data_IF_483582208260
#
_entry.id   IF_483582208260
#
_cell.length_a   1.000
_cell.length_b   1.000
_cell.length_c   1.000
_cell.angle_alpha   90.00
_cell.angle_beta   90.00
_cell.angle_gamma   90.00
#
_symmetry.space_group_name_H-M   'P 1'
#
loop_
_entity.id
_entity.type
_entity.pdbx_description
1 polymer ?
#
# COMPACT_ATOMS: atom_id res chain seq x y z
N UNK A 1 16.58 6.95 -8.61
CA UNK A 1 16.00 6.13 -9.82
C UNK A 1 15.28 7.47 -11.08
N UNK A 2 14.12 7.63 -10.90
CA UNK A 2 13.57 8.41 -12.05
C UNK A 2 13.15 9.81 -11.39
N UNK A 3 13.86 9.90 -10.39
CA UNK A 3 13.60 11.68 -10.30
C UNK A 3 15.04 12.12 -9.27
N UNK A 4 16.41 11.99 -9.86
CA UNK A 4 17.24 11.85 -9.08
C UNK A 4 17.75 13.43 -8.39
N UNK A 5 17.36 14.08 -9.26
CA UNK A 5 17.96 15.41 -9.36
C UNK A 5 16.72 16.67 -8.50
N UNK A 6 15.34 15.80 -8.61
CA UNK A 6 14.37 16.39 -7.81
C UNK A 6 13.52 15.53 -6.67
N UNK A 7 14.40 14.52 -6.50
CA UNK A 7 13.94 13.72 -4.92
C UNK A 7 13.07 14.58 -4.00
N UNK A 8 13.47 15.11 -3.47
CA UNK A 8 12.91 15.86 -2.23
C UNK A 8 11.77 16.61 -3.27
N UNK A 9 11.41 17.13 -3.96
CA UNK A 9 10.63 17.58 -4.62
C UNK A 9 9.27 16.80 -4.64
N UNK A 10 9.78 15.88 -5.67
CA UNK A 10 9.07 14.62 -5.32
C UNK A 10 8.18 14.10 -3.85
N UNK A 11 8.87 13.77 -2.93
CA UNK A 11 8.95 13.70 -1.51
C UNK A 11 7.71 14.07 -0.89
N UNK A 12 7.95 15.67 -1.39
CA UNK A 12 6.98 16.93 -0.29
C UNK A 12 5.88 16.78 -1.46
N UNK A 13 5.63 16.93 -2.50
CA UNK A 13 4.45 16.70 -3.06
C UNK A 13 3.87 15.69 -2.52
N UNK A 14 4.18 14.09 -2.28
CA UNK A 14 3.81 13.36 -1.84
C UNK A 14 2.88 13.19 -0.71
N UNK A 15 3.47 14.20 0.18
CA UNK A 15 2.95 14.55 1.51
C UNK A 15 1.68 15.54 1.48
N UNK A 16 1.60 16.90 1.09
CA UNK A 16 0.57 17.91 0.06
C UNK A 16 -0.73 16.91 -0.40
N UNK A 17 -0.40 15.36 -1.29
CA UNK A 17 -1.51 15.42 -1.91
C UNK A 17 -2.01 14.24 -0.74
N UNK A 18 -1.17 13.86 -0.15
CA UNK A 18 -1.94 13.14 1.26
C UNK A 18 -2.88 13.83 2.01
N UNK A 19 -2.20 15.07 2.59
CA UNK A 19 -2.98 15.78 3.47
C UNK A 19 -4.12 16.55 2.26
N UNK A 20 -4.11 17.08 1.39
CA UNK A 20 -5.43 17.45 0.70
C UNK A 20 -5.93 16.47 0.08
N UNK A 21 -5.91 14.77 -0.33
CA UNK A 21 -6.83 13.88 -0.30
C UNK A 21 -7.60 13.91 0.86
N UNK A 22 -6.99 13.74 2.40
CA UNK A 22 -7.29 13.27 3.54
C UNK A 22 -8.52 14.36 3.75
N UNK A 23 -8.19 15.68 3.80
CA UNK A 23 -9.09 16.85 4.10
C UNK A 23 -10.14 16.89 3.12
N UNK A 24 -10.27 16.23 1.93
CA UNK A 24 -11.44 16.43 0.59
C UNK A 24 -12.43 14.94 0.89
N UNK A 25 -11.90 13.69 1.23
CA UNK A 25 -12.42 12.47 1.85
C UNK A 25 -13.42 12.89 2.85
N UNK A 26 -12.68 13.34 4.38
CA UNK A 26 -13.09 14.25 5.58
C UNK A 26 -14.12 15.02 5.29
N UNK A 27 -14.33 15.98 4.39
CA UNK A 27 -15.24 16.87 3.86
C UNK A 27 -16.24 16.29 3.23
N UNK A 28 -15.97 15.24 2.31
CA UNK A 28 -17.03 14.51 1.82
C UNK A 28 -17.84 13.40 2.73
N UNK A 29 -17.41 12.40 3.59
CA UNK A 29 -17.47 11.94 4.38
C UNK A 29 -18.69 12.68 5.20
N UNK A 30 -18.18 13.60 5.80
CA UNK A 30 -18.71 14.77 6.70
C UNK A 30 -19.65 15.06 6.40
N UNK A 31 -20.27 15.67 4.93
CA UNK A 31 -21.34 16.55 4.39
C UNK A 31 -22.46 14.90 4.21
N UNK A 32 -21.89 13.51 4.23
CA UNK A 32 -23.11 12.54 3.54
C UNK A 32 -23.08 12.28 5.38
N UNK A 33 -22.29 12.08 6.63
CA UNK A 33 -22.89 11.60 7.61
C UNK A 33 -23.66 12.54 8.28
N UNK A 34 -24.81 12.15 9.00
CA UNK A 34 -26.40 13.09 9.77
C UNK A 34 -25.92 12.89 11.22
N UNK A 35 -25.12 12.58 11.30
CA UNK A 35 -24.74 12.36 13.22
C UNK A 35 -23.91 13.48 13.55
N UNK A 36 -24.84 14.49 14.51
CA UNK A 36 -24.44 15.04 15.29
C UNK A 36 -24.63 14.49 16.71
N UNK A 37 -23.46 14.15 17.23
CA UNK A 37 -23.69 13.18 18.29
C UNK A 37 -22.64 14.33 18.97
N UNK A 38 -22.58 15.19 19.65
CA UNK A 38 -21.67 16.03 20.27
C UNK A 38 -21.42 15.15 21.61
N UNK A 39 -20.62 14.50 21.51
CA UNK A 39 -19.99 13.99 23.06
C UNK A 39 -19.32 14.93 23.64
N UNK A 40 -20.36 15.26 24.91
CA UNK A 40 -19.18 16.16 26.20
C UNK A 40 -18.56 15.35 26.68
N UNK A 41 -17.29 15.35 25.91
CA UNK A 41 -16.04 14.98 26.48
C UNK A 41 -15.43 15.79 27.36
N UNK A 42 -16.25 15.70 28.97
CA UNK A 42 -15.27 15.91 29.82
C UNK A 42 -13.97 15.67 29.98
N UNK A 43 -12.85 16.73 28.87
CA UNK A 43 -11.68 15.95 29.37
C UNK A 43 -11.16 16.52 30.95
N UNK A 44 -11.85 15.91 32.22
CA UNK A 44 -11.46 15.62 33.28
C UNK A 44 -9.64 15.15 33.32
N UNK A 45 -8.62 15.66 32.90
CA UNK A 45 -7.24 15.41 33.12
C UNK A 45 -6.78 14.59 34.79
N UNK A 46 -6.72 13.29 34.10
CA UNK A 46 -6.44 12.51 35.57
C UNK A 46 -5.40 12.96 36.20
N UNK A 47 -5.53 12.47 37.57
CA UNK A 47 -4.08 12.93 38.05
C UNK A 47 -2.75 11.98 37.68
N UNK A 48 -1.75 12.81 37.17
CA UNK A 48 -0.35 12.44 36.61
C UNK A 48 0.03 12.02 37.66
N UNK A 49 0.38 10.60 37.36
CA UNK A 49 1.05 9.58 38.50
C UNK A 49 2.74 9.65 37.93
N UNK A 50 3.71 9.34 39.05
CA UNK A 50 5.05 9.36 38.62
C UNK A 50 5.20 8.16 37.87
N UNK A 51 6.25 7.64 36.70
CA UNK A 51 6.48 6.84 36.01
C UNK A 51 6.94 5.75 36.83
N UNK A 52 6.49 4.42 37.06
CA UNK A 52 6.94 3.13 37.82
C UNK A 52 7.75 2.44 36.69
N UNK A 53 8.67 2.40 36.69
CA UNK A 53 9.44 1.49 35.73
C UNK A 53 9.24 0.49 35.28
N UNK A 54 9.33 -0.07 36.89
CA UNK A 54 8.38 -1.95 36.78
C UNK A 54 7.35 -1.88 36.26
N UNK A 55 6.38 -1.08 36.08
CA UNK A 55 5.10 -1.01 35.71
C UNK A 55 5.17 -0.98 34.49
N UNK A 56 6.10 0.13 33.54
CA UNK A 56 6.47 0.14 31.97
C UNK A 56 6.93 -0.39 31.56
N UNK A 57 8.11 -1.57 32.41
CA UNK A 57 8.53 -2.61 31.50
C UNK A 57 7.41 -3.72 31.40
N UNK A 58 6.62 -4.42 32.48
CA UNK A 58 5.68 -5.08 32.28
C UNK A 58 4.52 -5.05 31.27
N UNK A 59 4.25 -3.35 30.97
CA UNK A 59 3.19 -3.02 30.18
C UNK A 59 3.78 -3.30 28.77
N UNK A 60 4.23 -2.62 28.63
CA UNK A 60 5.61 -2.92 27.49
C UNK A 60 5.59 -4.04 27.11
N UNK A 61 5.92 -5.25 27.82
CA UNK A 61 6.22 -6.76 27.06
C UNK A 61 4.76 -7.07 27.08
N UNK A 62 4.12 -6.63 27.79
CA UNK A 62 2.71 -7.70 27.77
C UNK A 62 1.99 -7.17 26.15
N UNK A 63 1.79 -5.30 25.87
CA UNK A 63 1.85 -4.72 24.27
C UNK A 63 2.20 -5.49 23.65
N UNK A 64 4.28 -5.70 23.56
CA UNK A 64 4.55 -6.67 22.10
C UNK A 64 4.04 -8.06 22.33
N UNK A 65 4.07 -8.74 23.26
CA UNK A 65 3.48 -9.90 23.39
C UNK A 65 1.98 -9.99 22.62
N UNK A 66 1.14 -9.38 23.29
CA UNK A 66 -0.66 -9.07 22.37
C UNK A 66 0.14 -8.42 20.80
N UNK A 67 0.91 -8.12 20.60
CA UNK A 67 1.27 -7.58 19.15
C UNK A 67 1.76 -8.80 18.68
N UNK A 68 2.92 -9.30 18.96
CA UNK A 68 3.43 -10.62 18.29
C UNK A 68 2.35 -11.52 18.00
N UNK A 69 1.75 -11.89 18.88
CA UNK A 69 0.49 -13.04 19.02
C UNK A 69 -0.73 -12.51 17.78
N UNK A 70 -1.16 -11.60 17.83
CA UNK A 70 -2.36 -11.01 17.22
C UNK A 70 -2.13 -10.47 16.04
N UNK A 71 -1.10 -9.47 15.68
CA UNK A 71 -0.95 -8.76 14.72
C UNK A 71 0.06 -9.70 13.67
N UNK A 72 1.11 -10.52 14.18
CA UNK A 72 2.33 -11.42 13.97
C UNK A 72 1.08 -13.04 12.99
N UNK A 73 0.32 -13.16 13.36
CA UNK A 73 -0.17 -14.64 13.22
C UNK A 73 -1.15 -13.78 11.82
N UNK A 74 -1.85 -12.43 12.24
CA UNK A 74 -2.67 -12.15 10.77
C UNK A 74 -1.38 -12.26 9.45
N UNK A 75 -0.17 -11.19 9.79
CA UNK A 75 0.75 -11.34 9.25
C UNK A 75 1.45 -12.58 8.03
N UNK A 76 1.85 -13.60 9.00
CA UNK A 76 2.15 -15.09 8.87
C UNK A 76 0.97 -15.56 7.60
N UNK A 77 0.03 -15.72 8.30
CA UNK A 77 -0.98 -16.17 7.05
C UNK A 77 -1.21 -15.30 6.11
N UNK A 78 -0.70 -13.79 5.73
CA UNK A 78 -1.17 -13.15 4.37
C UNK A 78 0.12 -13.87 3.77
N UNK A 79 1.48 -13.81 4.01
CA UNK A 79 2.24 -14.13 3.54
C UNK A 79 2.73 -15.15 2.79
N UNK A 80 2.28 -16.58 3.60
CA UNK A 80 1.91 -18.16 2.96
C UNK A 80 0.79 -17.63 2.12
N UNK A 81 -0.42 -17.03 2.17
CA UNK A 81 -1.07 -17.14 1.02
C UNK A 81 -0.72 -16.27 -0.21
N UNK A 82 0.37 -15.13 0.06
CA UNK A 82 0.59 -14.47 -1.21
C UNK A 82 1.93 -15.46 -1.87
N UNK A 83 2.69 -15.89 -0.54
CA UNK A 83 3.44 -16.44 -1.14
C UNK A 83 2.89 -17.91 -2.01
N UNK A 84 1.94 -18.37 -1.74
CA UNK A 84 1.79 -19.41 -2.99
C UNK A 84 0.58 -18.87 -4.19
N UNK A 85 0.12 -17.87 -4.06
CA UNK A 85 -0.48 -16.64 -5.34
C UNK A 85 0.34 -16.84 -6.27
N UNK A 86 2.19 -16.09 -5.18
CA UNK A 86 2.78 -15.79 -6.46
C UNK A 86 3.86 -16.99 -7.14
N UNK A 87 3.83 -18.10 -6.29
CA UNK A 87 5.13 -19.26 -6.85
C UNK A 87 3.98 -20.60 -7.46
N UNK A 88 2.93 -20.40 -7.13
CA UNK A 88 1.86 -22.11 -7.71
C UNK A 88 0.64 -21.28 -8.86
N UNK A 89 0.86 -22.40 -9.95
CA UNK A 89 0.11 -22.19 -11.25
C UNK A 89 -0.71 -23.27 -11.36
N UNK A 90 -1.36 -23.21 -11.99
CA UNK A 90 -2.65 -24.69 -12.46
C UNK A 90 -1.33 -25.85 -12.48
N UNK A 91 -0.01 -26.04 -12.89
CA UNK A 91 0.54 -27.36 -13.47
C UNK A 91 1.41 -27.54 -12.34
N UNK A 92 0.96 -26.64 -10.98
CA UNK A 92 2.26 -26.90 -9.48
C UNK A 92 2.86 -25.45 -9.43
N UNK A 93 4.08 -26.05 -8.85
CA UNK A 93 5.23 -24.79 -8.26
C UNK A 93 6.25 -24.00 -9.96
N UNK A 94 5.76 -22.93 -9.88
CA UNK A 94 6.28 -22.15 -11.59
C UNK A 94 7.97 -21.89 -11.21
N UNK A 95 8.51 -22.06 -12.29
CA UNK A 95 10.04 -21.77 -12.33
C UNK A 95 9.67 -19.71 -12.57
N UNK A 96 8.96 -19.33 -13.39
CA UNK A 96 8.46 -18.47 -14.12
C UNK A 96 7.31 -17.81 -13.11
N UNK A 97 7.58 -16.55 -12.69
CA UNK A 97 6.37 -16.26 -12.16
C UNK A 97 5.18 -15.69 -13.05
N UNK A 98 5.61 -15.51 -14.11
CA UNK A 98 4.56 -14.75 -15.22
C UNK A 98 3.23 -16.36 -15.50
N UNK A 99 3.30 -17.57 -15.07
CA UNK A 99 2.49 -18.33 -15.35
C UNK A 99 2.03 -18.74 -13.89
N UNK A 100 2.50 -18.09 -12.98
CA UNK A 100 1.74 -17.81 -11.41
C UNK A 100 0.22 -17.59 -11.70
N UNK A 101 -0.27 -17.63 -10.85
CA UNK A 101 -1.66 -17.58 -10.10
C UNK A 101 -1.79 -16.06 -9.93
N UNK A 102 -0.84 -15.53 -9.56
CA UNK A 102 -0.21 -14.10 -9.20
C UNK A 102 -0.45 -12.90 -10.40
N UNK A 103 0.21 -13.90 -11.91
CA UNK A 103 0.33 -13.14 -12.94
C UNK A 103 -1.35 -13.02 -13.61
N UNK A 104 -1.43 -14.19 -13.72
CA UNK A 104 -3.04 -14.37 -14.04
C UNK A 104 -4.08 -13.12 -13.19
N UNK A 105 -3.85 -13.18 -12.21
CA UNK A 105 -4.84 -12.05 -11.25
C UNK A 105 -4.05 -10.78 -11.56
N UNK A 106 -2.73 -10.60 -12.35
CA UNK A 106 -2.28 -9.42 -12.41
C UNK A 106 -2.70 -9.25 -13.93
N UNK A 107 -2.72 -9.94 -14.77
CA UNK A 107 -3.50 -9.67 -16.12
C UNK A 107 -5.16 -9.40 -16.25
N UNK A 108 -5.35 -9.67 -15.20
CA UNK A 108 -7.21 -9.71 -14.94
C UNK A 108 -7.36 -8.24 -14.40
N UNK A 109 -6.43 -8.03 -13.67
CA UNK A 109 -6.61 -6.16 -12.81
C UNK A 109 -6.12 -5.16 -13.78
N UNK A 110 -4.61 -5.99 -14.95
CA UNK A 110 -4.37 -4.80 -15.53
C UNK A 110 -5.25 -3.80 -16.32
N UNK A 111 -6.22 -4.17 -16.62
CA UNK A 111 -7.43 -3.51 -17.85
C UNK A 111 -7.47 -1.79 -17.07
N UNK A 112 -7.85 -2.11 -15.88
CA UNK A 112 -8.21 -1.20 -14.63
C UNK A 112 -7.70 0.07 -14.19
N UNK A 113 -6.02 -0.73 -13.96
CA UNK A 113 -5.23 0.34 -14.08
C UNK A 113 -4.33 0.86 -15.19
N UNK A 114 -4.73 0.56 -16.19
CA UNK A 114 -4.57 1.11 -17.83
C UNK A 114 -4.61 2.98 -17.46
N UNK A 115 -5.89 3.47 -17.51
CA UNK A 115 -6.25 4.48 -17.02
C UNK A 115 -5.05 5.06 -16.45
N UNK A 116 -4.41 4.78 -15.42
CA UNK A 116 -3.01 5.08 -13.89
C UNK A 116 -1.78 5.36 -14.76
N UNK A 117 -1.89 4.71 -16.12
CA UNK A 117 -0.58 4.12 -16.59
C UNK A 117 0.26 2.83 -15.82
N UNK A 118 -0.44 2.18 -15.64
CA UNK A 118 0.00 0.88 -15.04
C UNK A 118 -0.82 -0.28 -15.50
N UNK A 119 -0.61 -0.69 -16.68
CA UNK A 119 -1.24 -1.53 -17.53
C UNK A 119 -0.17 -2.95 -17.35
N UNK A 120 0.84 -2.61 -16.86
CA UNK A 120 2.06 -4.06 -16.23
C UNK A 120 1.50 -4.67 -15.53
N UNK A 121 1.49 -6.35 -15.92
CA UNK A 121 0.83 -7.42 -14.87
C UNK A 121 1.57 -7.35 -13.46
N UNK A 122 3.02 -6.94 -14.08
CA UNK A 122 4.08 -7.14 -12.99
C UNK A 122 3.52 -5.74 -12.10
N UNK A 123 3.27 -4.33 -12.31
CA UNK A 123 2.95 -3.75 -11.01
C UNK A 123 1.86 -4.05 -10.17
N UNK A 124 0.56 -4.22 -10.80
CA UNK A 124 -0.27 -5.28 -10.21
C UNK A 124 0.03 -5.94 -9.11
N UNK A 125 0.84 -7.54 -9.40
CA UNK A 125 1.47 -8.17 -8.67
C UNK A 125 2.32 -7.63 -7.70
N UNK A 126 3.05 -6.77 -7.96
CA UNK A 126 3.94 -5.62 -6.66
C UNK A 126 2.89 -5.47 -6.04
N UNK A 127 1.77 -4.76 -5.81
CA UNK A 127 1.07 -4.01 -5.40
C UNK A 127 0.32 -5.42 -4.45
N UNK A 128 0.01 -6.32 -5.36
CA UNK A 128 -0.53 -7.72 -4.48
C UNK A 128 0.52 -7.55 -3.48
N UNK A 129 1.66 -8.06 -3.50
CA UNK A 129 2.62 -8.26 -2.86
C UNK A 129 2.81 -6.95 -1.61
N UNK A 130 2.69 -6.06 -2.00
CA UNK A 130 2.37 -4.80 -0.93
C UNK A 130 1.36 -4.87 0.15
N UNK A 131 0.81 -5.65 0.38
CA UNK A 131 -0.58 -5.88 1.20
C UNK A 131 -0.37 -6.39 2.39
N UNK A 132 1.30 -7.27 2.35
CA UNK A 132 1.94 -7.73 3.10
C UNK A 132 2.48 -6.57 3.91
N UNK A 133 3.44 -5.99 3.37
CA UNK A 133 4.34 -4.49 3.57
C UNK A 133 4.64 -3.61 2.41
N UNK A 134 4.38 -2.65 2.68
CA UNK A 134 4.36 -1.62 1.09
C UNK A 134 5.74 -1.32 0.75
N UNK A 135 6.94 -1.16 1.49
CA UNK A 135 8.62 -1.57 1.27
C UNK A 135 8.69 -2.75 0.68
N UNK A 136 7.55 -3.90 0.36
CA UNK A 136 7.45 -4.92 -0.50
C UNK A 136 7.75 -4.67 -1.71
N UNK A 137 7.10 -3.83 -1.79
CA UNK A 137 7.05 -3.33 -3.56
C UNK A 137 7.95 -2.86 -4.24
N UNK A 138 9.10 -2.33 -4.01
CA UNK A 138 10.25 -2.25 -4.77
C UNK A 138 11.02 -3.61 -4.59
N UNK A 139 11.05 -4.52 -3.96
CA UNK A 139 11.88 -5.51 -3.64
C UNK A 139 11.48 -6.69 -4.90
N UNK A 140 9.85 -7.20 -4.96
CA UNK A 140 9.04 -7.63 -5.47
C UNK A 140 9.01 -6.85 -7.19
N UNK A 141 9.43 -5.78 -7.17
CA UNK A 141 9.82 -5.11 -8.88
C UNK A 141 11.57 -5.86 -9.44
N UNK A 142 12.38 -5.87 -8.02
CA UNK A 142 13.82 -6.94 -8.86
C UNK A 142 13.19 -8.12 -8.91
N UNK A 143 12.91 -8.71 -8.22
CA UNK A 143 12.23 -10.18 -8.84
C UNK A 143 11.51 -10.44 -10.09
N UNK A 144 10.92 -9.11 -9.87
CA UNK A 144 9.98 -9.89 -11.58
C UNK A 144 10.54 -9.22 -12.54
N UNK A 145 11.29 -8.44 -12.64
CA UNK A 145 12.73 -8.00 -13.98
C UNK A 145 13.73 -8.59 -13.45
N UNK A 146 13.87 -9.62 -12.58
CA UNK A 146 15.47 -10.33 -12.85
C UNK A 146 16.47 -9.76 -12.22
N UNK A 147 16.16 -9.21 -11.68
CA UNK A 147 17.42 -7.99 -10.63
C UNK A 147 17.37 -8.09 -9.45
N UNK A 148 18.57 -9.03 -9.15
CA UNK A 148 18.89 -9.69 -7.80
C UNK A 148 19.12 -8.45 -6.44
N UNK A 149 20.11 -7.55 -6.72
CA UNK A 149 19.55 -6.40 -5.77
C UNK A 149 19.62 -5.19 -6.22
N UNK A 150 18.22 -4.75 -6.14
CA UNK A 150 18.03 -3.21 -6.08
C UNK A 150 18.64 -2.00 -5.06
N UNK A 151 19.29 -2.84 -3.83
CA UNK A 151 19.73 -1.93 -3.40
C UNK A 151 21.53 -1.47 -4.35
N UNK A 152 21.81 -1.66 -4.96
CA UNK A 152 23.03 -1.68 -5.85
C UNK A 152 22.99 -0.38 -6.70
N UNK A 153 23.79 0.90 -6.87
CA UNK A 153 23.28 1.41 -7.84
C UNK A 153 23.47 1.19 -9.27
N UNK A 154 24.21 0.26 -9.98
CA UNK A 154 23.98 -0.85 -10.72
C UNK A 154 22.90 -1.37 -11.26
N UNK A 155 22.49 -2.24 -9.67
CA UNK A 155 20.77 -2.71 -9.97
C UNK A 155 19.73 -1.59 -10.30
N UNK A 156 19.92 -0.58 -9.70
CA UNK A 156 19.09 0.43 -9.54
C UNK A 156 19.14 1.42 -10.96
N UNK A 157 20.06 1.59 -11.64
CA UNK A 157 20.44 1.78 -13.36
C UNK A 157 19.58 0.68 -14.45
N UNK A 158 19.48 -0.84 -13.88
CA UNK A 158 19.33 -1.27 -14.73
C UNK A 158 17.60 -1.93 -14.58
N UNK A 159 17.11 -1.68 -13.62
CA UNK A 159 15.97 -1.56 -13.63
C UNK A 159 14.99 -0.27 -14.00
N UNK A 160 15.40 1.04 -13.95
CA UNK A 160 15.45 2.36 -14.91
C UNK A 160 15.12 2.03 -16.25
N UNK A 161 16.53 1.36 -16.93
CA UNK A 161 16.49 1.11 -18.48
C UNK A 161 15.62 0.15 -18.88
N UNK A 162 15.67 -1.06 -17.88
CA UNK A 162 14.40 -2.08 -18.25
C UNK A 162 13.23 -1.16 -18.36
N UNK A 163 12.60 -0.92 -17.53
CA UNK A 163 11.61 0.51 -17.44
C UNK A 163 11.36 1.09 -18.24
N UNK A 164 12.44 2.04 -18.84
CA UNK A 164 12.26 2.36 -20.16
C UNK A 164 11.92 2.05 -21.66
N UNK A 165 12.74 0.96 -21.75
CA UNK A 165 12.80 -0.16 -22.97
C UNK A 165 10.97 -0.46 -23.20
N UNK A 166 10.22 -0.53 -21.75
CA UNK A 166 8.75 -1.15 -21.83
C UNK A 166 8.03 0.03 -22.03
N UNK A 167 8.47 1.26 -21.84
CA UNK A 167 7.76 2.48 -22.22
C UNK A 167 6.89 2.95 -20.10
N UNK A 168 7.66 2.09 -19.27
CA UNK A 168 7.61 2.88 -17.92
C UNK A 168 8.36 3.71 -17.68
N UNK A 169 7.74 5.38 -17.68
CA UNK A 169 8.48 6.77 -17.56
C UNK A 169 8.22 6.98 -16.34
N UNK A 170 9.16 8.57 -16.27
CA UNK A 170 8.97 8.79 -14.79
C UNK A 170 7.51 9.05 -14.45
N UNK A 171 6.70 9.55 -15.00
CA UNK A 171 5.00 9.47 -15.10
C UNK A 171 4.84 8.42 -14.43
N UNK A 172 4.62 7.68 -14.88
CA UNK A 172 4.08 5.97 -14.09
C UNK A 172 4.70 5.58 -13.03
N UNK A 173 6.12 6.09 -12.48
CA UNK A 173 6.98 5.82 -11.33
C UNK A 173 5.77 6.31 -10.23
N UNK A 174 5.87 8.10 -10.68
CA UNK A 174 5.04 9.09 -10.05
C UNK A 174 3.41 8.09 -9.76
N UNK A 175 3.02 8.46 -10.85
CA UNK A 175 1.64 7.37 -10.46
C UNK A 175 1.36 5.92 -9.64
N UNK A 176 2.04 5.38 -9.85
CA UNK A 176 2.67 3.72 -8.85
C UNK A 176 3.07 4.61 -7.28
N UNK A 177 3.74 5.41 -7.32
CA UNK A 177 4.21 6.09 -6.26
C UNK A 177 2.54 6.75 -5.29
N UNK A 178 2.20 7.43 -6.16
CA UNK A 178 0.55 7.92 -5.38
C UNK A 178 -0.20 6.90 -4.91
N UNK A 179 -0.33 5.90 -5.93
CA UNK A 179 -1.24 4.23 -6.04
C UNK A 179 -0.71 3.95 -4.43
N UNK A 180 0.68 3.75 -4.40
CA UNK A 180 1.37 3.20 -2.92
C UNK A 180 0.86 3.94 -1.92
N UNK A 181 0.76 5.06 -1.90
CA UNK A 181 1.18 6.04 -0.98
C UNK A 181 -0.78 5.65 -0.37
N UNK A 182 -1.57 5.79 -1.24
CA UNK A 182 -2.62 5.96 -1.03
C UNK A 182 -4.02 4.72 -0.70
N UNK A 183 -3.68 3.37 -1.35
CA UNK A 183 -4.31 2.30 -1.08
C UNK A 183 -3.51 1.88 0.15
N UNK A 184 -4.96 0.53 0.25
CA UNK A 184 -4.53 -0.45 1.32
C UNK A 184 -3.53 -0.37 2.14
N UNK A 185 -3.48 0.29 3.38
CA UNK A 185 -2.37 0.57 4.31
C UNK A 185 -1.95 -1.30 4.52
N UNK A 186 -2.17 -2.62 5.50
CA UNK A 186 -1.60 -3.42 4.87
C UNK A 186 -2.90 -4.56 6.07
N UNK A 187 -2.12 -5.85 5.88
CA UNK A 187 -3.16 -7.09 6.39
C UNK A 187 -3.54 -6.61 7.59
N UNK A 188 -2.42 -6.74 8.44
CA UNK A 188 -2.93 -6.35 10.08
C UNK A 188 -3.57 -4.79 9.96
N UNK A 189 -3.47 -3.82 9.65
CA UNK A 189 -4.79 -2.92 9.63
C UNK A 189 -5.84 -3.41 9.38
N UNK A 190 -6.59 -4.27 8.27
CA UNK A 190 -7.48 -4.63 8.24
C UNK A 190 -8.09 -5.23 8.95
N UNK A 191 -7.35 -6.43 9.77
CA UNK A 191 -7.66 -7.11 10.68
C UNK A 191 -7.82 -6.44 12.07
N UNK A 192 -7.38 -5.54 12.39
CA UNK A 192 -7.56 -4.38 13.31
C UNK A 192 -9.60 -3.91 12.96
N UNK A 193 -9.64 -3.10 11.68
CA UNK A 193 -10.59 -2.45 11.74
C UNK A 193 -12.14 -3.76 11.06
N UNK A 194 -11.35 -5.03 10.65
CA UNK A 194 -12.72 -5.70 11.10
C UNK A 194 -12.85 -6.19 12.80
N UNK A 195 -11.32 -6.20 13.34
CA UNK A 195 -11.88 -6.54 14.86
C UNK A 195 -12.53 -5.69 15.42
N UNK A 196 -12.64 -4.31 15.08
CA UNK A 196 -13.31 -2.96 16.00
C UNK A 196 -14.84 -3.16 15.00
N UNK A 197 -14.71 -2.89 13.96
CA UNK A 197 -16.18 -2.47 13.09
C UNK A 197 -17.10 -4.03 13.65
N UNK A 198 -16.28 -5.22 13.76
CA UNK A 198 -17.40 -6.45 13.74
C UNK A 198 -17.97 -6.70 12.65
N UNK A 199 -17.98 -6.21 11.56
CA UNK A 199 -18.63 -6.48 10.14
C UNK A 199 -17.73 -6.58 8.68
N UNK A 200 -17.89 -7.75 8.74
CA UNK A 200 -17.14 -7.45 7.09
C UNK A 200 -17.44 -7.11 5.92
N UNK A 201 -18.60 -6.37 5.73
CA UNK A 201 -19.22 -5.58 5.14
C UNK A 201 -18.86 -4.19 4.92
N UNK A 202 -18.82 -3.38 6.07
CA UNK A 202 -17.82 -2.21 6.39
C UNK A 202 -16.36 -2.18 5.84
N UNK A 203 -15.71 -3.37 7.09
CA UNK A 203 -14.31 -3.74 6.19
C UNK A 203 -14.19 -3.75 4.84
N UNK A 204 -15.09 -4.53 3.90
CA UNK A 204 -14.69 -4.51 2.79
C UNK A 204 -15.23 -3.41 2.04
N UNK A 205 -16.12 -2.37 2.55
CA UNK A 205 -16.25 -1.26 2.15
C UNK A 205 -15.18 -0.08 1.91
N UNK A 206 -14.83 -0.16 3.27
CA UNK A 206 -12.81 0.44 3.51
C UNK A 206 -12.01 0.35 2.68
N UNK A 207 -11.44 -0.58 2.60
CA UNK A 207 -10.70 -1.02 1.46
C UNK A 207 -11.15 -1.24 -0.03
N UNK A 208 -12.35 -1.16 -0.20
CA UNK A 208 -12.75 -0.79 -1.82
C UNK A 208 -12.52 0.82 -1.69
N UNK A 209 -13.26 1.50 -0.66
CA UNK A 209 -13.14 3.10 -0.62
C UNK A 209 -11.64 3.48 -1.10
N UNK A 210 -10.80 2.78 -0.25
CA UNK A 210 -9.22 3.56 -0.13
C UNK A 210 -8.71 3.03 -1.77
N UNK A 211 -8.81 1.73 -2.33
CA UNK A 211 -8.33 1.60 -3.45
C UNK A 211 -9.02 2.42 -4.74
N UNK A 212 -10.59 2.44 -4.67
CA UNK A 212 -11.13 3.68 -5.63
C UNK A 212 -10.40 5.02 -5.33
N UNK A 213 -10.44 5.50 -4.16
CA UNK A 213 -9.60 7.10 -3.61
C UNK A 213 -7.80 6.55 -4.59
N UNK A 214 -7.59 5.82 -4.24
CA UNK A 214 -6.46 5.40 -4.53
C UNK A 214 -6.21 5.75 -6.42
N UNK A 215 -6.89 4.70 -6.99
CA UNK A 215 -7.11 4.69 -8.47
C UNK A 215 -7.43 6.32 -8.27
N UNK A 216 -8.49 6.63 -8.69
CA UNK A 216 -9.44 8.16 -9.30
C UNK A 216 -7.71 9.22 -9.23
N UNK A 217 -6.59 8.83 -7.84
CA UNK A 217 -6.06 10.17 -7.76
C UNK A 217 -4.53 9.79 -8.45
N UNK A 218 -4.41 8.32 -8.39
CA UNK A 218 -3.44 8.21 -9.23
C UNK A 218 -4.15 8.05 -11.00
N UNK A 219 -5.17 8.13 -11.57
CA UNK A 219 -5.43 8.30 -12.85
C UNK A 219 -5.45 9.99 -13.53
N UNK A 220 -6.01 10.50 -12.00
CA UNK A 220 -5.77 12.11 -12.43
C UNK A 220 -4.54 12.53 -12.38
N UNK A 221 -3.61 12.11 -11.22
CA UNK A 221 -2.06 12.75 -11.84
C UNK A 221 -1.38 12.18 -13.11
N UNK A 222 -2.16 10.77 -13.66
CA UNK A 222 -1.44 10.14 -14.82
C UNK A 222 -2.21 11.39 -15.96
N UNK A 223 -3.19 11.44 -15.69
CA UNK A 223 -3.91 11.45 -17.25
C UNK A 223 -3.49 13.54 -17.57
N UNK A 224 -3.19 13.82 -16.31
CA UNK A 224 -3.19 15.60 -15.94
C UNK A 224 -1.39 15.60 -16.32
N UNK A 225 -0.65 14.71 -16.21
CA UNK A 225 0.92 14.62 -16.33
C UNK A 225 1.16 14.76 -17.49
N UNK A 226 0.11 13.14 -18.43
CA UNK A 226 0.27 13.31 -19.94
C UNK A 226 -0.10 14.15 -21.00
N UNK A 227 -0.67 15.53 -20.55
CA UNK A 227 -1.49 16.39 -21.33
C UNK A 227 -0.02 17.54 -21.47
N UNK A 228 1.01 17.34 -20.32
CA UNK A 228 2.29 18.04 -20.20
C UNK A 228 3.43 18.07 -20.71
N UNK A 229 3.58 16.49 -21.36
CA UNK A 229 4.39 15.59 -21.46
C UNK A 229 3.90 15.55 -23.30
#
# INVERSE_FOLDING_TARGET
IFFAENAMLAAYSMYLIGIIVAITVAYVMNKNTKTKEANSLLIELPEYKSPNARTITIYVWEKIKEYLTKAGTTIFAASVVIWFILNFGADGMVSDMSESFGAAIGKAISPVLRPAGLDMWQVVVALISGIAAKEVVVSSFGILFGIGDISSVEGMAGLSQLLAGIGFGALNAYALMVFCLLYIPCAATIGVVQREMRSWKWTVFTVIFQLGVAWLVSTLVYQIGSLFI
#
